data_IF_462922639537
#
_entry.id   IF_462922639537
#
_cell.length_a   1.000
_cell.length_b   1.000
_cell.length_c   1.000
_cell.angle_alpha   90.00
_cell.angle_beta   90.00
_cell.angle_gamma   90.00
#
_symmetry.space_group_name_H-M   'P 1'
#
loop_
_entity.id
_entity.type
_entity.pdbx_description
1 polymer ?
#
# COMPACT_ATOMS: atom_id res chain seq x y z
N UNK A 1 -6.30 -14.08 -18.29
CA UNK A 1 -8.11 -13.47 -18.31
C UNK A 1 -7.91 -13.67 -16.76
N UNK A 2 -7.18 -12.83 -15.63
CA UNK A 2 -7.20 -12.50 -14.06
C UNK A 2 -8.52 -11.85 -13.88
N UNK A 3 -9.31 -12.89 -13.29
CA UNK A 3 -11.00 -12.83 -12.87
C UNK A 3 -10.57 -11.36 -12.47
N UNK A 4 -11.67 -10.21 -12.59
CA UNK A 4 -11.66 -8.93 -12.37
C UNK A 4 -12.07 -9.30 -10.70
N UNK A 5 -12.61 -9.67 -10.05
CA UNK A 5 -13.07 -9.85 -9.17
C UNK A 5 -11.51 -10.39 -8.09
N UNK A 6 -10.71 -11.14 -8.79
CA UNK A 6 -9.59 -11.37 -8.00
C UNK A 6 -8.34 -9.82 -8.08
N UNK A 7 -8.36 -9.41 -8.97
CA UNK A 7 -8.03 -8.10 -9.27
C UNK A 7 -8.18 -7.16 -7.82
N UNK A 8 -9.54 -7.36 -8.05
CA UNK A 8 -10.13 -6.31 -7.02
C UNK A 8 -9.54 -6.50 -5.31
N UNK A 9 -9.86 -7.82 -5.50
CA UNK A 9 -9.02 -8.28 -3.94
C UNK A 9 -7.40 -8.29 -3.52
N UNK A 10 -6.97 -8.46 -4.87
CA UNK A 10 -5.44 -8.13 -5.06
C UNK A 10 -5.15 -6.74 -4.63
N UNK A 11 -5.93 -5.93 -4.92
CA UNK A 11 -5.31 -4.33 -5.10
C UNK A 11 -5.90 -3.68 -3.61
N UNK A 12 -7.23 -4.17 -3.27
CA UNK A 12 -7.85 -4.12 -1.74
C UNK A 12 -6.89 -4.51 -0.42
N UNK A 13 -6.29 -6.02 -0.79
CA UNK A 13 -5.23 -6.73 0.47
C UNK A 13 -3.96 -5.97 0.40
N UNK A 14 -3.30 -5.85 -0.91
CA UNK A 14 -2.01 -5.13 -1.34
C UNK A 14 -1.95 -3.25 -0.71
N UNK A 15 -3.16 -2.77 -0.77
CA UNK A 15 -3.11 -1.51 -0.15
C UNK A 15 -3.42 -1.78 1.63
N UNK A 16 -4.64 -2.15 2.38
CA UNK A 16 -4.67 -2.86 3.11
C UNK A 16 -3.43 -3.27 4.31
N UNK A 17 -3.00 -4.18 3.72
CA UNK A 17 -1.58 -4.76 4.46
C UNK A 17 -0.69 -3.72 4.12
N UNK A 18 -0.48 -3.26 3.23
CA UNK A 18 0.84 -2.13 2.72
C UNK A 18 0.22 -1.04 4.20
N UNK A 19 -0.65 -1.01 3.83
CA UNK A 19 -1.10 0.54 4.82
C UNK A 19 -0.76 0.32 6.40
N UNK A 20 -1.05 -0.98 7.02
CA UNK A 20 -1.02 -1.49 7.97
C UNK A 20 0.59 -1.54 8.55
N UNK A 21 1.02 -2.34 7.23
CA UNK A 21 2.96 -2.23 7.82
C UNK A 21 3.49 -0.69 7.95
N UNK A 22 3.07 0.01 7.04
CA UNK A 22 3.31 1.38 6.82
C UNK A 22 3.12 1.87 8.14
N UNK A 23 1.96 1.89 8.78
CA UNK A 23 1.56 2.52 9.91
C UNK A 23 2.10 1.87 11.22
N UNK A 24 2.75 1.24 11.20
CA UNK A 24 3.61 0.48 12.29
C UNK A 24 5.43 1.10 11.93
N UNK A 25 5.81 1.03 11.15
CA UNK A 25 6.90 1.71 10.96
C UNK A 25 6.69 2.97 10.76
N UNK A 26 6.09 4.15 10.39
CA UNK A 26 5.73 5.35 10.74
C UNK A 26 6.08 5.73 12.53
N UNK A 27 5.20 4.82 13.19
CA UNK A 27 5.33 4.70 14.50
C UNK A 27 6.56 4.51 15.06
N UNK A 28 7.18 5.45 15.73
CA UNK A 28 8.34 5.87 16.42
C UNK A 28 8.55 4.81 17.90
N UNK A 29 9.60 4.73 18.45
CA UNK A 29 9.99 3.80 19.52
C UNK A 29 9.24 4.37 20.84
N UNK A 30 8.98 5.72 21.00
CA UNK A 30 8.60 6.88 21.81
C UNK A 30 7.00 6.55 21.92
N UNK A 31 6.43 6.36 20.93
CA UNK A 31 4.83 6.25 20.78
C UNK A 31 4.41 7.56 20.00
N UNK A 32 5.65 8.13 19.65
CA UNK A 32 5.40 9.23 17.88
C UNK A 32 5.17 8.64 16.81
N UNK A 33 3.97 9.54 16.21
CA UNK A 33 3.57 9.20 14.83
C UNK A 33 3.47 10.20 14.15
N UNK A 34 4.72 10.10 13.18
CA UNK A 34 5.01 10.97 12.04
C UNK A 34 3.94 11.03 10.82
N UNK A 35 3.02 11.83 10.67
CA UNK A 35 1.86 12.18 9.79
C UNK A 35 2.67 11.91 8.09
N UNK A 36 3.66 12.99 8.39
CA UNK A 36 4.52 13.61 6.85
C UNK A 36 5.70 11.95 6.30
N UNK A 37 6.03 11.48 7.09
CA UNK A 37 6.52 10.43 6.64
C UNK A 37 5.83 9.11 6.25
N UNK A 38 5.11 9.10 7.22
CA UNK A 38 3.53 7.81 6.67
C UNK A 38 2.78 8.23 5.12
N UNK A 39 2.63 9.66 5.27
CA UNK A 39 2.50 9.94 4.46
C UNK A 39 3.42 9.56 2.91
N UNK A 40 4.24 9.89 2.99
CA UNK A 40 5.51 9.69 2.06
C UNK A 40 5.20 8.30 1.34
N UNK A 41 5.08 7.46 2.43
CA UNK A 41 5.47 6.14 2.11
C UNK A 41 4.12 5.70 1.87
N UNK A 42 3.19 6.23 1.96
CA UNK A 42 1.73 5.88 1.36
C UNK A 42 1.67 5.89 0.12
N UNK A 43 2.30 6.93 -0.42
CA UNK A 43 2.11 7.50 -1.65
C UNK A 43 2.97 6.47 -2.38
N UNK A 44 4.42 5.99 -2.03
CA UNK A 44 5.26 5.42 -2.60
C UNK A 44 4.54 3.76 -2.29
N UNK A 45 4.17 3.80 -1.73
CA UNK A 45 2.86 2.16 -1.86
C UNK A 45 1.68 1.96 -2.80
N UNK A 46 1.31 3.45 -2.87
CA UNK A 46 0.32 3.55 -4.14
C UNK A 46 0.61 3.64 -5.37
N UNK A 47 1.86 4.15 -5.70
CA UNK A 47 2.94 4.19 -6.63
C UNK A 47 3.02 2.79 -7.28
N UNK A 48 3.68 2.07 -6.32
CA UNK A 48 4.03 0.65 -6.50
C UNK A 48 3.19 -0.37 -6.87
N UNK A 49 1.68 -0.41 -6.04
CA UNK A 49 0.64 -0.70 -6.63
C UNK A 49 0.09 -0.49 -8.11
N UNK A 50 0.21 0.41 -8.54
CA UNK A 50 -0.38 1.28 -9.54
C UNK A 50 0.27 0.60 -10.64
N UNK A 51 1.82 0.66 -10.64
CA UNK A 51 2.68 0.34 -11.54
C UNK A 51 2.69 -1.20 -11.88
N UNK A 52 2.20 -2.42 -10.85
CA UNK A 52 2.52 -3.37 -10.29
C UNK A 52 1.12 -3.81 -11.51
N UNK A 53 0.18 -3.04 -11.28
CA UNK A 53 -1.64 -3.03 -12.02
C UNK A 53 -1.12 -2.72 -13.14
N UNK A 54 -0.72 -1.61 -13.68
CA UNK A 54 -0.43 -1.81 -15.10
C UNK A 54 0.17 -2.86 -15.17
N UNK A 55 1.34 -3.50 -15.09
CA UNK A 55 2.21 -4.69 -15.79
C UNK A 55 1.89 -5.74 -15.77
N UNK A 56 0.50 -5.76 -14.67
CA UNK A 56 -0.39 -7.78 -14.65
C UNK A 56 -1.48 -7.40 -15.20
N UNK A 57 -2.29 -6.20 -15.69
CA UNK A 57 -3.36 -6.05 -16.43
C UNK A 57 -3.34 -5.66 -17.62
N UNK A 58 -2.41 -6.16 -18.25
CA UNK A 58 -1.98 -6.37 -19.68
C UNK A 58 -1.79 -8.06 -20.01
#
# INVERSE_FOLDING_TARGET
MWDTKRQIIWLAVSFLLGTLVLYQHARDEADGFDPQYFALLEVLLVLVIAVMFYLYSE
#
